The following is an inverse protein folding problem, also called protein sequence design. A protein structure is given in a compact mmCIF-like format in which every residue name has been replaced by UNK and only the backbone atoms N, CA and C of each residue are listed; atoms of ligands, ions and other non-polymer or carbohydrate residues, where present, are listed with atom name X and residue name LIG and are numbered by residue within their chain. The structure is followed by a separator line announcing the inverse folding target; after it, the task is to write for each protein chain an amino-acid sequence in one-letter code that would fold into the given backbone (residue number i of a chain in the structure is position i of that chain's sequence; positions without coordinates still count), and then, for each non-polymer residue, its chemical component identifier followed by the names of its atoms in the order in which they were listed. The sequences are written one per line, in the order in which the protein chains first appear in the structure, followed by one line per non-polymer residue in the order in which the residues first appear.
data_IF_664846013081
#
_entry.id   IF_664846013081
#
_cell.length_a   1.000
_cell.length_b   1.000
_cell.length_c   1.000
_cell.angle_alpha   90.00
_cell.angle_beta   90.00
_cell.angle_gamma   90.00
#
_symmetry.space_group_name_H-M   'P 1'
#
loop_
_entity.id
_entity.type
_entity.pdbx_description
1 polymer ?
#
# COMPACT_ATOMS: atom_id res chain seq x y z
N UNK A 1 46.90 28.44 -30.13
CA UNK A 1 46.59 28.04 -28.80
C UNK A 1 45.66 28.03 -27.62
N UNK A 2 45.70 29.38 -27.65
CA UNK A 2 44.29 30.21 -26.19
C UNK A 2 42.79 29.71 -26.66
N UNK A 3 42.85 29.29 -27.91
CA UNK A 3 40.99 28.69 -28.07
C UNK A 3 40.99 27.29 -28.04
N UNK A 4 41.65 26.48 -28.20
CA UNK A 4 41.71 24.79 -27.81
C UNK A 4 41.62 24.78 -26.23
N UNK A 5 42.81 24.98 -24.85
CA UNK A 5 42.90 25.45 -24.06
C UNK A 5 41.48 25.96 -23.54
N UNK A 6 40.66 27.15 -24.13
CA UNK A 6 39.21 27.42 -23.19
C UNK A 6 38.10 26.41 -24.10
N UNK A 7 38.73 25.96 -25.20
CA UNK A 7 37.23 25.18 -25.06
C UNK A 7 37.60 23.55 -24.43
N UNK A 8 38.75 23.04 -24.27
CA UNK A 8 38.80 22.25 -23.32
C UNK A 8 38.71 21.92 -21.57
N UNK A 9 38.47 23.34 -21.16
CA UNK A 9 38.64 24.26 -20.06
C UNK A 9 37.17 23.91 -19.78
N UNK A 10 36.50 24.42 -21.16
CA UNK A 10 34.79 24.61 -20.77
C UNK A 10 34.21 23.15 -21.03
N UNK A 11 35.00 22.25 -21.94
CA UNK A 11 34.34 21.07 -22.14
C UNK A 11 34.59 20.39 -20.89
N UNK A 12 35.63 20.27 -19.97
CA UNK A 12 36.00 19.53 -18.76
C UNK A 12 35.28 20.05 -17.63
N UNK A 13 34.70 21.60 -17.77
CA UNK A 13 33.64 21.75 -16.52
C UNK A 13 32.43 21.50 -16.82
N UNK A 14 32.15 21.42 -18.21
CA UNK A 14 30.84 20.73 -18.63
C UNK A 14 30.41 19.35 -18.45
N UNK A 15 31.47 18.37 -18.89
CA UNK A 15 31.59 17.54 -18.25
C UNK A 15 31.79 16.69 -16.69
N UNK A 16 32.77 18.13 -15.88
CA UNK A 16 32.67 17.98 -14.36
C UNK A 16 31.31 18.38 -13.79
N UNK A 17 30.83 19.57 -13.92
CA UNK A 17 29.52 19.61 -13.52
C UNK A 17 28.23 18.46 -14.07
N UNK A 18 28.36 17.77 -15.38
CA UNK A 18 27.84 16.68 -15.05
C UNK A 18 27.87 15.75 -14.48
N UNK A 19 28.96 15.37 -14.04
CA UNK A 19 29.78 14.13 -13.17
C UNK A 19 29.33 14.26 -11.58
N UNK A 20 29.29 15.43 -11.34
CA UNK A 20 28.70 15.71 -9.70
C UNK A 20 27.72 16.26 -9.82
N UNK A 21 26.46 15.85 -10.24
CA UNK A 21 25.24 15.74 -9.95
C UNK A 21 25.22 15.33 -9.02
N UNK A 22 24.77 16.33 -7.62
CA UNK A 22 25.24 15.68 -6.02
C UNK A 22 23.88 14.58 -6.17
N UNK A 23 23.74 13.64 -6.34
CA UNK A 23 23.02 12.27 -6.36
C UNK A 23 22.30 12.83 -5.12
N UNK A 24 20.92 13.25 -4.55
CA UNK A 24 20.23 13.60 -3.74
C UNK A 24 19.60 12.17 -3.13
N UNK A 25 19.80 11.68 -1.70
CA UNK A 25 19.89 10.40 -1.24
C UNK A 25 18.82 10.91 0.07
N UNK A 26 17.23 10.59 -0.15
CA UNK A 26 16.01 10.56 0.85
C UNK A 26 15.97 9.75 1.54
N UNK A 27 15.47 9.84 2.12
CA UNK A 27 14.78 8.13 3.07
C UNK A 27 13.35 8.89 4.08
N UNK A 28 12.23 7.93 3.49
CA UNK A 28 11.67 8.29 3.82
C UNK A 28 10.97 6.95 5.29
N UNK A 29 10.75 7.28 6.58
CA UNK A 29 10.55 5.91 7.17
C UNK A 29 8.92 5.85 8.46
N UNK A 30 8.62 4.75 7.44
CA UNK A 30 7.65 4.51 8.08
C UNK A 30 7.15 3.05 9.18
N UNK A 31 6.93 2.93 10.25
CA UNK A 31 7.21 1.85 10.60
C UNK A 31 6.14 0.70 11.56
N UNK A 32 5.06 1.17 10.39
CA UNK A 32 3.18 0.64 10.91
C UNK A 32 4.32 -1.31 10.34
N UNK A 33 3.19 -1.48 10.71
CA UNK A 33 2.97 -3.03 10.34
C UNK A 33 2.52 -3.84 9.33
N UNK A 34 1.50 -3.45 8.48
CA UNK A 34 1.01 -3.81 7.80
C UNK A 34 0.82 -3.23 6.08
N UNK A 35 0.63 -4.08 4.85
CA UNK A 35 0.24 -3.94 4.17
C UNK A 35 -0.49 -2.46 3.54
N UNK A 36 -1.74 -2.65 4.38
CA UNK A 36 -2.32 -0.83 3.79
C UNK A 36 -1.87 0.32 4.79
N UNK A 37 -0.94 0.06 5.95
CA UNK A 37 -0.25 1.09 6.32
C UNK A 37 0.91 1.42 5.51
N UNK A 38 0.99 0.61 5.13
CA UNK A 38 2.51 1.08 4.25
C UNK A 38 2.09 2.06 2.35
N UNK A 39 1.12 1.32 2.15
CA UNK A 39 0.02 2.39 0.70
C UNK A 39 -0.38 3.21 2.05
N UNK A 40 -1.12 3.59 2.16
CA UNK A 40 -1.45 4.80 3.41
C UNK A 40 -0.54 6.42 2.83
N UNK A 41 1.00 5.39 3.35
CA UNK A 41 1.59 6.61 3.24
C UNK A 41 1.98 7.31 1.74
N UNK A 42 2.31 5.89 1.01
CA UNK A 42 2.95 6.28 -0.46
C UNK A 42 2.21 7.70 -1.22
N UNK A 43 1.12 8.33 -1.04
CA UNK A 43 1.45 10.02 -1.41
C UNK A 43 1.98 10.90 -1.09
N UNK A 44 1.99 10.86 0.52
CA UNK A 44 3.41 11.48 0.90
C UNK A 44 4.31 11.43 0.84
N UNK A 45 4.97 10.11 0.19
CA UNK A 45 6.04 9.82 -0.23
C UNK A 45 6.42 10.08 -1.48
N UNK A 46 5.42 10.10 -2.46
CA UNK A 46 5.57 10.44 -3.80
C UNK A 46 5.81 11.92 -3.80
N UNK A 47 4.71 13.22 -2.82
CA UNK A 47 5.16 14.41 -2.98
C UNK A 47 6.43 14.87 -2.49
N UNK A 48 7.13 13.71 -1.90
CA UNK A 48 8.58 13.80 -1.56
C UNK A 48 10.09 13.83 -2.83
N UNK A 49 9.25 12.33 -3.65
CA UNK A 49 10.06 12.23 -4.88
C UNK A 49 9.90 13.71 -5.94
N UNK A 50 8.33 14.00 -6.05
CA UNK A 50 7.81 15.11 -6.58
C UNK A 50 9.04 16.33 -6.27
N UNK A 51 9.01 16.32 -5.55
CA UNK A 51 9.53 17.82 -5.08
C UNK A 51 11.13 18.13 -4.84
N UNK A 52 11.74 16.88 -4.90
CA UNK A 52 13.04 17.13 -4.81
C UNK A 52 13.84 15.94 -6.24
N UNK A 53 12.37 15.73 -7.45
CA UNK A 53 12.94 15.14 -8.79
C UNK A 53 14.13 14.10 -8.49
N UNK A 54 13.73 13.12 -7.24
CA UNK A 54 14.42 12.50 -7.16
C UNK A 54 13.62 10.93 -6.50
N UNK A 55 13.63 9.93 -6.77
CA UNK A 55 13.30 8.62 -5.95
C UNK A 55 13.69 8.64 -4.84
N UNK A 56 12.92 8.29 -3.29
CA UNK A 56 12.84 7.89 -2.27
C UNK A 56 13.49 6.87 -1.86
N UNK A 57 14.11 6.50 -0.77
CA UNK A 57 14.82 4.69 -0.13
C UNK A 57 13.32 5.02 1.29
N UNK A 58 12.75 3.83 0.81
CA UNK A 58 12.01 3.33 2.12
C UNK A 58 12.43 2.22 3.05
N UNK A 59 12.29 2.89 4.71
CA UNK A 59 12.26 2.26 5.57
C UNK A 59 11.25 1.68 6.31
N UNK A 60 10.93 0.47 5.89
CA UNK A 60 9.75 -0.39 6.32
C UNK A 60 9.80 -1.04 7.22
N UNK A 61 8.94 -1.77 7.94
CA UNK A 61 8.84 -2.79 8.45
C UNK A 61 8.53 -4.48 7.60
N UNK A 62 9.69 -5.27 7.81
CA UNK A 62 9.49 -6.68 6.71
C UNK A 62 7.91 -7.00 6.56
N UNK A 63 7.02 -7.50 7.70
CA UNK A 63 5.90 -7.61 7.50
C UNK A 63 5.14 -6.64 6.58
N UNK A 64 5.66 -5.49 6.36
CA UNK A 64 4.65 -4.67 5.03
C UNK A 64 4.69 -4.94 3.74
N UNK A 65 5.63 -6.31 3.72
CA UNK A 65 5.55 -6.60 2.09
C UNK A 65 5.63 -5.94 0.78
N UNK A 66 6.33 -4.75 1.42
CA UNK A 66 6.54 -3.58 0.24
C UNK A 66 7.57 -4.06 -0.97
N UNK A 67 8.58 -4.97 -0.89
CA UNK A 67 8.94 -5.18 -1.99
C UNK A 67 8.32 -6.27 -2.64
N UNK A 68 7.48 -6.56 -2.50
CA UNK A 68 6.71 -7.18 -3.26
C UNK A 68 5.41 -6.74 -3.87
N UNK A 69 5.18 -5.11 -3.86
CA UNK A 69 4.25 -4.20 -4.61
C UNK A 69 4.58 -2.66 -5.08
N UNK A 70 5.95 -2.61 -4.26
CA UNK A 70 6.36 -1.02 -4.71
C UNK A 70 7.58 -1.28 -5.77
N UNK A 71 8.25 -2.59 -5.98
CA UNK A 71 9.30 -2.60 -6.97
C UNK A 71 9.73 -2.14 -8.15
N UNK A 72 8.04 -1.56 -8.56
CA UNK A 72 7.91 -0.97 -10.23
C UNK A 72 7.71 0.19 -9.87
N UNK A 73 7.48 0.85 -8.87
CA UNK A 73 7.11 2.40 -8.30
C UNK A 73 8.25 2.90 -8.74
N UNK A 74 8.09 4.14 -9.67
CA UNK A 74 9.22 4.98 -10.41
C UNK A 74 9.71 6.18 -8.77
N UNK A 75 8.97 6.54 -8.26
CA UNK A 75 9.44 7.51 -6.86
C UNK A 75 9.88 6.83 -5.57
N UNK A 76 10.00 5.60 -5.97
CA UNK A 76 10.69 4.51 -4.92
C UNK A 76 12.07 3.87 -5.81
N UNK A 77 13.16 3.98 -4.40
CA UNK A 77 14.27 3.83 -4.99
C UNK A 77 14.57 2.43 -4.65
N UNK A 78 14.56 2.29 -3.48
CA UNK A 78 14.90 0.92 -2.63
C UNK A 78 14.09 0.93 -1.28
N UNK A 79 13.51 -0.29 -0.75
CA UNK A 79 12.78 -0.66 0.05
C UNK A 79 14.21 -1.49 1.18
N UNK A 80 14.07 -0.48 2.06
CA UNK A 80 15.06 -0.93 3.48
C UNK A 80 13.73 -1.54 4.67
N UNK A 81 14.46 -2.79 4.88
CA UNK A 81 13.70 -3.41 6.11
C UNK A 81 14.50 -3.26 7.21
N UNK A 82 13.25 -2.61 7.79
CA UNK A 82 13.40 -2.78 9.35
C UNK A 82 13.38 -4.10 10.29
N UNK A 83 14.50 -4.53 10.35
CA UNK A 83 14.07 -6.05 11.76
C UNK A 83 13.78 -5.21 12.86
N UNK A 84 12.67 -5.18 13.23
CA UNK A 84 12.06 -4.75 14.69
C UNK A 84 10.72 -5.57 14.78
N UNK A 85 10.74 -6.03 15.90
CA UNK A 85 9.08 -6.82 15.92
C UNK A 85 9.73 -7.44 17.37
N UNK A 86 8.26 -7.92 18.27
CA UNK A 86 8.12 -8.43 19.47
C UNK A 86 9.15 -9.71 19.64
N UNK A 87 9.65 -9.81 19.17
CA UNK A 87 10.79 -11.24 19.14
C UNK A 87 12.30 -10.08 18.60
N UNK A 88 13.18 -10.49 19.86
CA UNK A 88 14.82 -10.40 19.68
C UNK A 88 15.28 -10.12 18.15
N UNK A 89 14.65 -8.92 17.57
CA UNK A 89 15.29 -9.22 15.97
C UNK A 89 16.79 -7.89 15.81
N UNK A 90 17.34 -8.02 15.01
CA UNK A 90 18.50 -7.06 14.71
C UNK A 90 18.60 -6.21 14.94
N UNK A 91 17.42 -5.28 15.41
CA UNK A 91 16.95 -3.86 14.73
C UNK A 91 15.90 -3.62 16.87
N UNK A 92 16.13 -4.45 17.49
CA UNK A 92 15.58 -3.92 18.68
C UNK A 92 16.38 -3.56 19.77
N UNK A 93 15.83 -2.53 20.76
CA UNK A 93 16.09 -2.54 22.23
C UNK A 93 17.43 -1.31 21.51
N UNK A 94 18.75 -0.75 22.83
CA UNK A 94 19.41 0.16 22.75
C UNK A 94 20.83 -0.45 21.32
N UNK A 95 21.09 -0.81 21.43
CA UNK A 95 22.18 -1.93 20.56
C UNK A 95 21.59 -2.42 19.06
N UNK A 96 20.38 -2.10 18.84
CA UNK A 96 19.79 -2.54 17.90
C UNK A 96 19.36 -0.96 17.08
N UNK A 97 19.11 -0.24 17.73
CA UNK A 97 19.16 1.33 17.61
C UNK A 97 20.66 1.81 16.97
N UNK A 98 21.44 1.38 17.57
CA UNK A 98 22.77 1.60 16.93
C UNK A 98 23.67 0.62 15.70
N UNK A 99 22.93 -0.81 15.58
CA UNK A 99 23.19 -1.40 13.88
C UNK A 99 22.23 -0.71 13.30
N UNK A 100 21.43 -0.51 13.58
CA UNK A 100 20.27 0.80 12.32
C UNK A 100 20.76 1.56 11.93
N UNK A 101 21.29 2.32 12.74
CA UNK A 101 22.20 3.81 12.11
C UNK A 101 23.62 3.81 11.68
N UNK A 102 23.99 2.41 11.97
CA UNK A 102 25.12 2.12 11.11
C UNK A 102 25.04 1.69 9.63
N UNK A 103 23.91 0.83 9.81
CA UNK A 103 23.48 0.18 8.47
C UNK A 103 22.78 1.74 7.51
N UNK A 104 22.10 2.48 8.10
CA UNK A 104 21.54 3.75 7.52
C UNK A 104 23.05 4.97 6.96
N UNK A 105 24.22 4.52 7.64
CA UNK A 105 24.92 5.70 7.77
C UNK A 105 25.88 5.21 6.14
N UNK A 106 25.57 3.59 6.09
CA UNK A 106 26.26 3.18 4.49
C UNK A 106 25.28 3.84 3.46
N UNK A 107 24.41 4.46 3.65
CA UNK A 107 23.51 4.86 2.25
C UNK A 107 23.96 6.34 2.02
N UNK A 108 24.00 6.98 3.13
CA UNK A 108 24.70 8.48 2.83
C UNK A 108 23.46 9.28 2.47
N UNK A 109 22.14 9.39 3.53
CA UNK A 109 20.96 10.00 3.05
C UNK A 109 21.31 11.75 3.23
N UNK A 110 21.45 12.45 2.30
CA UNK A 110 21.28 13.80 2.54
C UNK A 110 19.58 14.60 3.52
N UNK A 111 18.58 14.19 3.34
CA UNK A 111 17.70 14.44 3.87
C UNK A 111 16.47 12.92 4.60
N UNK A 112 16.02 13.35 5.92
CA UNK A 112 15.10 12.05 6.13
C UNK A 112 13.53 12.64 6.85
N UNK A 113 12.58 11.97 6.14
CA UNK A 113 10.97 12.19 6.83
C UNK A 113 10.76 10.92 7.25
N UNK A 114 10.69 11.08 8.70
CA UNK A 114 9.93 10.17 9.71
C UNK A 114 8.40 10.62 10.40
N UNK A 115 7.69 9.26 9.93
CA UNK A 115 6.27 10.04 9.79
C UNK A 115 5.66 9.09 11.50
N UNK A 116 6.62 9.27 12.42
CA UNK A 116 6.23 8.74 13.78
C UNK A 116 6.68 10.60 14.35
N UNK A 117 6.26 9.92 15.29
CA UNK A 117 6.96 10.82 16.93
C UNK A 117 7.89 10.67 17.84
N UNK A 118 8.39 9.27 17.59
CA UNK A 118 9.51 8.36 17.52
C UNK A 118 10.76 9.41 18.32
N UNK A 119 11.55 9.32 19.32
CA UNK A 119 12.52 9.99 20.08
C UNK A 119 13.62 9.18 19.10
N UNK A 120 13.67 7.36 19.24
CA UNK A 120 14.39 6.42 18.93
C UNK A 120 14.76 6.54 17.52
N UNK A 121 13.87 7.25 16.67
CA UNK A 121 14.40 7.12 15.01
C UNK A 121 14.94 8.52 14.81
N UNK A 122 14.60 9.75 15.57
CA UNK A 122 15.34 10.90 15.55
C UNK A 122 16.75 10.33 15.94
N UNK A 123 16.97 9.77 17.12
CA UNK A 123 18.72 9.74 17.03
C UNK A 123 19.64 8.57 16.35
N UNK A 124 18.67 7.84 15.68
CA UNK A 124 19.33 6.42 14.64
C UNK A 124 19.90 7.54 13.95
N UNK A 125 18.66 8.28 12.99
CA UNK A 125 19.13 8.91 11.77
C UNK A 125 20.14 9.94 12.01
N UNK A 126 20.04 10.70 13.26
CA UNK A 126 21.44 11.54 13.75
C UNK A 126 23.19 11.11 13.69
N UNK A 127 22.75 9.66 13.99
CA UNK A 127 24.01 8.69 14.68
C UNK A 127 24.54 8.24 13.17
N UNK A 128 23.62 7.91 12.09
CA UNK A 128 23.39 7.76 10.93
C UNK A 128 24.29 9.26 9.94
N UNK A 129 24.50 10.06 10.68
CA UNK A 129 25.23 11.49 10.04
C UNK A 129 23.88 12.38 9.23
N UNK A 130 22.60 11.89 8.89
CA UNK A 130 21.48 12.69 8.70
C UNK A 130 21.18 13.93 9.14
N UNK A 131 21.84 14.95 8.29
CA UNK A 131 21.16 16.19 9.26
C UNK A 131 19.94 17.11 9.35
N UNK A 132 19.62 16.87 7.67
CA UNK A 132 17.68 17.09 7.50
C UNK A 132 16.91 16.25 7.85
N UNK A 133 16.17 16.73 8.77
CA UNK A 133 15.38 15.67 9.48
C UNK A 133 13.55 16.10 9.79
N UNK A 134 12.79 15.81 8.95
CA UNK A 134 11.56 16.46 9.18
C UNK A 134 10.50 15.35 10.00
N UNK A 135 10.29 15.44 10.82
CA UNK A 135 9.32 14.61 11.58
C UNK A 135 8.29 14.79 12.48
N UNK A 136 7.08 14.12 12.82
CA UNK A 136 6.43 14.11 13.50
C UNK A 136 6.46 15.07 14.62
N UNK A 137 6.14 15.71 15.63
CA UNK A 137 6.73 16.49 16.91
C UNK A 137 6.32 14.95 17.79
N UNK A 138 7.56 15.34 18.70
CA UNK A 138 7.96 14.53 19.67
C UNK A 138 6.63 14.70 20.50
N UNK A 139 6.83 13.73 21.32
CA UNK A 139 5.80 13.38 22.54
C UNK A 139 4.56 13.57 22.08
N UNK A 140 3.74 13.42 21.05
CA UNK A 140 2.28 13.84 20.69
C UNK A 140 1.89 12.02 21.13
N UNK A 141 -0.01 12.38 21.51
CA UNK A 141 -0.55 11.56 22.45
C UNK A 141 -0.48 10.54 21.23
N UNK A 142 -0.40 8.88 21.45
CA UNK A 142 -0.58 8.00 20.84
C UNK A 142 -1.73 7.71 19.75
N UNK A 143 -2.67 8.39 20.42
CA UNK A 143 -4.14 7.87 19.17
C UNK A 143 -3.99 9.34 18.34
N UNK A 144 -2.86 9.19 17.17
CA UNK A 144 -2.75 9.91 16.41
C UNK A 144 -4.02 9.58 14.97
N UNK A 145 -4.48 10.45 14.96
CA UNK A 145 -5.25 10.09 12.95
C UNK A 145 -3.99 9.79 12.13
N UNK A 146 -4.74 8.61 11.43
CA UNK A 146 -3.50 7.90 10.81
C UNK A 146 -2.78 9.09 9.44
N UNK A 147 -3.77 9.75 8.89
CA UNK A 147 -3.71 11.35 7.30
C UNK A 147 -3.00 12.44 8.28
N UNK A 148 -4.00 13.13 9.02
CA UNK A 148 -3.42 14.28 9.54
C UNK A 148 -2.20 14.55 10.08
N UNK A 149 -1.32 13.39 10.53
CA UNK A 149 0.00 13.96 10.80
C UNK A 149 0.69 14.02 9.35
N UNK A 150 0.86 13.20 8.68
CA UNK A 150 1.23 12.94 7.61
C UNK A 150 0.84 14.44 6.70
N UNK A 151 -0.11 14.40 6.31
CA UNK A 151 -0.42 15.85 5.86
C UNK A 151 0.19 17.24 6.34
N UNK A 152 0.42 17.24 7.61
CA UNK A 152 0.72 18.28 8.22
C UNK A 152 2.53 18.48 8.04
N UNK A 153 3.10 17.53 8.19
CA UNK A 153 3.96 17.10 7.86
C UNK A 153 4.64 17.58 6.63
N UNK A 154 3.90 17.12 5.19
CA UNK A 154 4.73 17.63 4.17
C UNK A 154 3.97 18.73 4.32
N UNK A 155 2.97 19.33 4.40
CA UNK A 155 2.86 20.50 4.32
C UNK A 155 3.74 21.74 4.98
N UNK A 156 4.28 21.38 5.94
CA UNK A 156 5.29 22.35 6.88
C UNK A 156 6.64 22.56 6.31
N UNK A 157 6.61 20.82 5.41
CA UNK A 157 8.39 20.67 5.55
C UNK A 157 8.65 20.95 4.19
N UNK A 158 7.75 20.80 3.02
CA UNK A 158 7.77 20.74 1.78
C UNK A 158 6.72 22.27 1.02
N UNK A 159 5.85 22.99 1.51
CA UNK A 159 4.78 23.73 0.94
C UNK A 159 4.09 23.39 0.01
N UNK A 160 4.02 22.09 0.05
CA UNK A 160 2.96 21.39 -0.74
C UNK A 160 1.49 20.99 -0.67
N UNK A 161 0.44 20.69 -0.91
CA UNK A 161 -1.02 19.95 -0.90
C UNK A 161 -0.89 18.68 -1.55
N UNK A 162 -1.48 18.00 -0.76
CA UNK A 162 -1.42 16.33 -0.83
C UNK A 162 -2.42 16.01 -1.43
N UNK A 163 -3.07 15.29 -2.31
CA UNK A 163 -4.16 14.60 -2.19
C UNK A 163 -3.87 13.19 -1.34
N UNK A 164 -4.70 12.47 -0.84
CA UNK A 164 -4.37 11.46 -0.02
C UNK A 164 -4.63 9.78 -1.19
N UNK A 165 -4.48 10.39 -2.42
CA UNK A 165 -4.94 9.23 -3.37
C UNK A 165 -3.70 8.52 -3.58
N UNK A 166 -3.12 6.86 -3.32
CA UNK A 166 -2.23 6.31 -3.45
C UNK A 166 -1.71 5.84 -4.98
N UNK A 167 -0.40 5.78 -5.16
CA UNK A 167 -0.51 5.14 -6.69
C UNK A 167 0.87 3.84 -6.27
N UNK A 168 0.78 2.71 -7.12
CA UNK A 168 1.12 2.17 -7.52
C UNK A 168 1.62 1.99 -9.22
N UNK A 169 2.69 1.59 -9.71
CA UNK A 169 3.53 1.63 -10.88
C UNK A 169 3.35 -0.31 -11.33
N UNK A 170 3.25 -0.54 -12.57
CA UNK A 170 2.96 -1.66 -12.78
C UNK A 170 3.57 -1.35 -14.02
N UNK A 171 4.24 -2.90 -14.41
CA UNK A 171 4.24 -2.77 -16.11
C UNK A 171 3.34 -3.20 -16.38
N UNK A 172 3.15 -2.41 -17.69
CA UNK A 172 1.89 -2.73 -18.54
C UNK A 172 2.23 -3.88 -19.60
N UNK A 173 3.36 -4.49 -19.47
CA UNK A 173 3.51 -5.69 -20.55
C UNK A 173 3.20 -7.08 -19.88
N UNK A 174 3.32 -6.88 -18.21
CA UNK A 174 3.11 -7.63 -16.74
C UNK A 174 1.44 -7.54 -17.70
N UNK A 175 0.68 -6.46 -16.86
CA UNK A 175 -0.59 -6.42 -17.46
C UNK A 175 -1.43 -7.28 -18.16
N UNK A 176 -0.69 -7.08 -19.48
CA UNK A 176 -0.89 -7.84 -20.99
C UNK A 176 -0.80 -9.75 -20.80
N UNK A 177 0.71 -9.72 -20.41
CA UNK A 177 0.90 -11.07 -20.12
C UNK A 177 -0.37 -11.77 -19.10
N UNK A 178 -0.74 -11.02 -17.70
CA UNK A 178 -1.38 -11.86 -17.35
C UNK A 178 -3.08 -11.95 -18.07
N UNK A 179 -3.23 -11.53 -19.00
CA UNK A 179 -4.09 -11.71 -19.76
C UNK A 179 -4.72 -13.21 -20.38
N UNK A 180 -3.57 -13.80 -20.82
CA UNK A 180 -3.67 -14.21 -21.63
C UNK A 180 -3.06 -15.82 -20.54
N UNK A 181 -2.69 -15.58 -19.48
CA UNK A 181 -2.17 -16.27 -18.62
C UNK A 181 -2.88 -16.93 -17.39
N UNK A 182 -3.93 -15.87 -17.48
CA UNK A 182 -4.75 -16.42 -16.26
C UNK A 182 -6.32 -16.35 -17.38
N UNK A 183 -6.88 -16.12 -18.74
CA UNK A 183 -7.59 -16.35 -19.33
C UNK A 183 -8.64 -15.57 -19.03
N UNK A 184 -7.98 -13.93 -18.88
CA UNK A 184 -8.76 -12.81 -18.59
C UNK A 184 -9.55 -11.90 -19.66
N UNK A 185 -10.99 -12.56 -19.53
CA UNK A 185 -12.13 -12.22 -20.72
C UNK A 185 -12.02 -10.75 -20.48
N UNK A 186 -11.58 -9.52 -21.25
CA UNK A 186 -11.80 -8.32 -21.02
C UNK A 186 -13.55 -7.77 -21.35
N UNK A 187 -14.15 -8.55 -21.98
CA UNK A 187 -16.06 -8.48 -22.36
C UNK A 187 -16.64 -8.93 -20.99
N UNK A 188 -16.15 -9.57 -20.20
CA UNK A 188 -16.68 -9.84 -18.95
C UNK A 188 -16.31 -9.02 -17.87
N UNK A 189 -17.02 -9.16 -16.66
CA UNK A 189 -16.63 -8.28 -15.40
C UNK A 189 -15.43 -8.73 -14.92
N UNK A 190 -15.03 -8.61 -14.63
CA UNK A 190 -14.01 -8.96 -13.82
C UNK A 190 -13.52 -8.32 -12.40
N UNK A 191 -13.76 -9.19 -11.34
CA UNK A 191 -13.90 -8.78 -9.77
C UNK A 191 -12.96 -9.43 -9.18
N UNK A 192 -12.46 -8.56 -7.99
CA UNK A 192 -11.23 -9.18 -7.09
C UNK A 192 -12.01 -9.24 -5.79
N UNK A 193 -12.36 -10.61 -5.60
CA UNK A 193 -12.93 -10.33 -4.16
C UNK A 193 -11.77 -11.25 -3.50
N UNK A 194 -11.15 -10.25 -1.85
CA UNK A 194 -10.24 -10.29 -0.88
C UNK A 194 -10.80 -10.74 0.33
N UNK A 195 -11.34 -11.85 0.13
CA UNK A 195 -11.88 -12.41 1.09
C UNK A 195 -11.32 -12.70 2.71
N UNK A 196 -9.81 -12.59 2.42
CA UNK A 196 -9.61 -13.06 3.95
C UNK A 196 -9.00 -11.55 4.90
N UNK A 197 -8.30 -11.66 5.67
CA UNK A 197 -8.52 -10.72 7.21
C UNK A 197 -7.57 -10.93 8.09
N UNK A 198 -6.98 -9.88 8.38
CA UNK A 198 -5.97 -10.30 9.55
C UNK A 198 -5.98 -10.49 10.93
N UNK A 199 -8.10 -10.46 10.92
CA UNK A 199 -8.09 -11.17 12.46
C UNK A 199 -9.47 -11.47 12.25
N UNK A 200 -10.13 -12.50 13.01
CA UNK A 200 -11.54 -13.41 12.41
C UNK A 200 -12.74 -12.09 12.72
N UNK A 201 -12.57 -11.21 13.33
CA UNK A 201 -13.62 -10.18 13.18
C UNK A 201 -13.68 -9.40 12.30
N UNK A 202 -12.70 -9.11 11.37
CA UNK A 202 -12.88 -8.91 9.52
C UNK A 202 -13.03 -9.54 8.48
N UNK A 203 -13.25 -11.06 9.20
CA UNK A 203 -13.39 -11.83 8.13
C UNK A 203 -15.07 -12.05 7.82
N UNK A 204 -15.40 -11.40 6.84
CA UNK A 204 -17.17 -11.17 6.42
C UNK A 204 -16.93 -12.95 6.16
N UNK A 205 -18.31 -13.42 5.97
CA UNK A 205 -18.95 -15.10 5.56
C UNK A 205 -19.08 -15.62 4.41
N UNK A 206 -18.71 -16.32 4.01
CA UNK A 206 -18.83 -17.03 2.58
C UNK A 206 -20.17 -16.74 1.93
N UNK A 207 -21.14 -16.67 2.99
CA UNK A 207 -22.65 -16.51 2.11
C UNK A 207 -22.65 -15.02 1.90
N UNK A 208 -22.16 -14.44 3.04
CA UNK A 208 -22.25 -12.69 2.44
C UNK A 208 -21.37 -12.66 1.03
N UNK A 209 -20.85 -13.09 0.49
CA UNK A 209 -20.27 -12.95 -0.92
C UNK A 209 -20.56 -14.17 -1.97
N UNK A 210 -21.46 -15.05 -1.50
CA UNK A 210 -22.02 -15.91 -2.54
C UNK A 210 -23.24 -15.37 -2.74
N UNK A 211 -23.82 -14.40 -2.02
CA UNK A 211 -25.18 -13.75 -2.23
C UNK A 211 -25.22 -12.37 -3.04
N UNK A 212 -23.59 -11.60 -2.64
CA UNK A 212 -23.39 -10.55 -3.88
C UNK A 212 -23.18 -11.30 -5.07
N UNK A 213 -22.22 -12.59 -5.71
CA UNK A 213 -22.05 -12.93 -6.75
C UNK A 213 -23.20 -13.49 -7.52
N UNK A 214 -24.31 -14.20 -6.94
CA UNK A 214 -25.63 -14.46 -7.44
C UNK A 214 -26.00 -13.52 -7.76
N UNK A 215 -26.07 -12.15 -7.15
CA UNK A 215 -26.78 -11.08 -7.63
C UNK A 215 -26.61 -10.73 -9.20
N UNK A 216 -24.65 -10.65 -9.25
CA UNK A 216 -23.80 -10.00 -10.23
C UNK A 216 -24.22 -11.03 -11.23
N UNK A 217 -24.11 -12.29 -11.06
CA UNK A 217 -24.05 -13.32 -11.78
C UNK A 217 -25.23 -13.11 -12.85
N UNK A 218 -26.66 -13.07 -12.09
CA UNK A 218 -27.73 -12.90 -12.74
C UNK A 218 -28.04 -11.61 -13.86
N UNK A 219 -27.23 -10.32 -13.71
CA UNK A 219 -27.33 -9.58 -14.56
C UNK A 219 -26.39 -9.18 -15.54
N UNK A 220 -25.28 -9.82 -14.83
CA UNK A 220 -23.79 -9.33 -16.16
C UNK A 220 -23.02 -10.69 -15.88
N UNK A 221 -22.22 -11.20 -17.07
CA UNK A 221 -20.98 -12.22 -17.44
C UNK A 221 -20.17 -11.52 -16.75
N UNK A 222 -19.70 -12.71 -15.40
CA UNK A 222 -18.62 -12.30 -14.61
C UNK A 222 -17.08 -13.40 -14.37
N UNK A 223 -16.26 -13.00 -13.94
CA UNK A 223 -15.24 -13.48 -13.34
C UNK A 223 -14.70 -12.95 -11.80
N UNK A 224 -14.69 -13.88 -11.02
CA UNK A 224 -14.26 -13.92 -9.50
C UNK A 224 -13.08 -13.84 -9.66
N UNK A 225 -12.12 -13.49 -8.78
CA UNK A 225 -10.32 -13.65 -8.49
C UNK A 225 -10.34 -13.62 -6.71
N UNK A 226 -10.01 -14.78 -6.26
CA UNK A 226 -10.30 -14.63 -5.12
C UNK A 226 -9.19 -14.69 -3.98
N UNK A 227 -8.54 -13.41 -3.96
CA UNK A 227 -7.53 -13.04 -3.04
C UNK A 227 -7.70 -13.95 -1.18
N UNK A 228 -6.89 -14.41 -0.78
CA UNK A 228 -7.02 -14.91 0.55
C UNK A 228 -5.17 -15.25 1.18
N UNK A 229 -5.29 -15.49 2.67
CA UNK A 229 -3.79 -15.78 2.97
C UNK A 229 -3.75 -17.43 2.55
N UNK A 230 -2.97 -17.88 3.31
CA UNK A 230 -2.85 -19.43 4.07
C UNK A 230 -3.48 -19.47 5.22
N UNK A 231 -4.09 -19.06 6.07
CA UNK A 231 -4.57 -19.26 7.54
C UNK A 231 -5.65 -19.86 7.09
N UNK A 232 -6.18 -21.12 8.25
CA UNK A 232 -7.28 -22.11 7.80
C UNK A 232 -8.42 -21.53 8.01
N UNK A 233 -8.70 -20.75 8.73
CA UNK A 233 -9.82 -20.15 8.54
C UNK A 233 -10.54 -19.29 7.64
N UNK A 234 -9.17 -18.31 6.96
CA UNK A 234 -9.79 -17.80 5.59
C UNK A 234 -9.48 -18.87 4.01
N UNK A 235 -8.83 -20.06 4.62
CA UNK A 235 -8.85 -20.98 3.51
C UNK A 235 -10.19 -21.74 3.53
N UNK A 236 -11.00 -21.82 4.66
CA UNK A 236 -12.15 -22.54 5.21
C UNK A 236 -13.53 -21.53 3.82
N UNK A 237 -13.45 -20.22 4.09
CA UNK A 237 -14.22 -19.00 3.57
C UNK A 237 -13.97 -19.63 2.03
N UNK A 238 -12.43 -19.33 1.22
CA UNK A 238 -12.45 -19.66 -0.11
C UNK A 238 -12.75 -21.19 -0.35
N UNK A 239 -12.99 -22.10 0.59
CA UNK A 239 -12.88 -23.95 -0.17
C UNK A 239 -14.73 -23.53 -0.22
N UNK A 240 -15.40 -22.97 0.71
CA UNK A 240 -16.47 -22.50 0.50
C UNK A 240 -17.36 -21.92 -0.19
N UNK A 241 -16.72 -20.93 -1.02
CA UNK A 241 -17.02 -20.73 -2.54
C UNK A 241 -17.02 -20.98 -3.41
N UNK A 242 -15.22 -22.18 -3.39
CA UNK A 242 -14.62 -22.85 -4.84
C UNK A 242 -15.80 -24.23 -4.33
N UNK A 243 -16.94 -24.13 -3.44
CA UNK A 243 -17.58 -25.68 -3.41
C UNK A 243 -18.88 -25.23 -3.69
N UNK A 244 -19.32 -23.83 -4.30
CA UNK A 244 -20.47 -23.12 -4.89
C UNK A 244 -20.55 -23.57 -6.06
N UNK A 245 -21.92 -23.04 -6.56
CA UNK A 245 -21.83 -22.93 -8.23
C UNK A 245 -21.23 -22.23 -8.99
N UNK A 246 -20.30 -21.19 -8.11
CA UNK A 246 -19.65 -20.24 -8.86
C UNK A 246 -18.69 -21.01 -8.91
N UNK A 247 -17.86 -21.98 -8.96
CA UNK A 247 -16.57 -22.77 -8.89
C UNK A 247 -16.26 -22.04 -10.14
N UNK A 248 -16.75 -22.54 -11.44
CA UNK A 248 -16.30 -22.41 -12.46
C UNK A 248 -15.80 -20.86 -13.20
N UNK A 249 -16.38 -20.16 -12.61
CA UNK A 249 -16.29 -18.61 -12.67
C UNK A 249 -15.45 -17.90 -11.54
N UNK A 250 -14.77 -18.94 -10.40
CA UNK A 250 -13.49 -18.64 -9.51
C UNK A 250 -12.43 -18.35 -10.13
N UNK A 251 -11.27 -17.89 -9.62
CA UNK A 251 -9.77 -18.19 -9.80
C UNK A 251 -9.49 -17.86 -8.49
N UNK A 252 -8.43 -18.82 -7.96
CA UNK A 252 -7.89 -18.55 -6.55
C UNK A 252 -6.73 -17.69 -7.03
N UNK A 253 -6.57 -17.03 -6.14
CA UNK A 253 -4.75 -16.34 -6.02
C UNK A 253 -4.10 -16.73 -5.10
N UNK A 254 -4.32 -17.93 -3.90
CA UNK A 254 -3.67 -17.84 -2.81
C UNK A 254 -2.20 -18.53 -2.64
N UNK A 255 -2.00 -19.09 -3.58
CA UNK A 255 -0.69 -19.90 -4.43
C UNK A 255 -0.09 -18.56 -4.60
N UNK A 256 -0.30 -17.86 -5.48
CA UNK A 256 0.12 -16.60 -5.80
C UNK A 256 1.18 -15.89 -4.77
N UNK A 257 1.97 -14.59 -4.51
CA UNK A 257 2.90 -14.26 -4.01
C UNK A 257 2.21 -13.01 -4.50
N UNK A 258 2.22 -11.47 -3.40
CA UNK A 258 1.35 -10.28 -3.68
C UNK A 258 1.80 -9.57 -5.18
N UNK A 259 3.21 -9.63 -5.65
CA UNK A 259 4.07 -9.51 -6.99
C UNK A 259 3.08 -9.89 -7.86
N UNK A 260 3.19 -11.30 -8.24
CA UNK A 260 1.74 -12.15 -8.97
C UNK A 260 0.72 -12.12 -8.96
N UNK A 261 -0.07 -11.11 -8.19
CA UNK A 261 -1.39 -10.99 -8.57
C UNK A 261 -1.56 -9.44 -8.49
N UNK A 262 -0.95 -8.28 -9.02
CA UNK A 262 -0.79 -7.18 -8.97
C UNK A 262 -1.54 -6.80 -10.21
N UNK A 263 -0.69 -7.58 -11.70
CA UNK A 263 -0.91 -7.99 -12.96
C UNK A 263 -2.42 -8.13 -13.26
N UNK A 264 -3.36 -9.42 -12.00
CA UNK A 264 -4.68 -9.22 -12.19
C UNK A 264 -5.45 -8.41 -11.85
N UNK A 265 -5.07 -7.73 -10.45
CA UNK A 265 -5.99 -6.62 -9.79
C UNK A 265 -5.94 -5.88 -10.69
N UNK A 266 -4.83 -5.13 -11.55
CA UNK A 266 -4.91 -4.18 -12.62
C UNK A 266 -6.13 -4.50 -13.55
N UNK A 267 -6.39 -5.46 -13.89
CA UNK A 267 -6.93 -6.44 -14.82
C UNK A 267 -8.50 -6.34 -15.01
N UNK A 268 -8.73 -6.29 -13.36
CA UNK A 268 -10.03 -6.16 -12.59
C UNK A 268 -11.06 -4.99 -12.76
N UNK A 269 -12.16 -5.03 -12.94
CA UNK A 269 -13.04 -3.44 -13.62
C UNK A 269 -13.65 -3.45 -11.87
N UNK A 270 -14.05 -4.11 -10.93
CA UNK A 270 -13.67 -3.33 -9.73
C UNK A 270 -13.27 -4.58 -8.43
N UNK A 271 -13.14 -4.56 -7.19
CA UNK A 271 -12.67 -5.58 -6.67
C UNK A 271 -14.08 -5.14 -5.00
N UNK A 272 -14.05 -5.98 -4.31
CA UNK A 272 -14.86 -6.51 -2.89
C UNK A 272 -14.28 -6.89 -2.17
N UNK A 273 -13.90 -5.86 -1.19
CA UNK A 273 -12.45 -6.69 -0.20
C UNK A 273 -12.83 -6.05 1.32
N UNK A 274 -12.32 -7.36 2.30
CA UNK A 274 -12.60 -7.19 3.74
C UNK A 274 -11.39 -6.16 4.04
N UNK A 275 -11.41 -5.45 5.07
CA UNK A 275 -10.17 -4.68 5.50
C UNK A 275 -8.95 -5.27 5.60
N UNK A 276 -8.57 -5.40 4.34
CA UNK A 276 -7.02 -6.14 4.30
C UNK A 276 -6.26 -5.62 3.05
N UNK A 277 -5.11 -6.05 3.13
CA UNK A 277 -3.53 -5.23 2.41
C UNK A 277 -4.26 -5.06 0.58
N UNK A 278 -4.53 -6.41 0.46
CA UNK A 278 -5.49 -6.42 -1.17
C UNK A 278 -6.30 -5.09 -1.69
N UNK A 279 -7.50 -4.43 -0.41
CA UNK A 279 -8.22 -3.59 -0.83
C UNK A 279 -7.59 -2.28 -0.77
N UNK A 280 -6.33 -2.28 -0.33
CA UNK A 280 -5.52 -1.05 -0.29
C UNK A 280 -4.69 -0.77 -1.23
N UNK A 281 -4.13 -2.66 -1.68
CA UNK A 281 -3.50 -2.23 -3.14
C UNK A 281 -4.05 -1.93 -4.14
N UNK A 282 -5.87 -2.59 -4.46
CA UNK A 282 -6.69 -2.44 -5.49
C UNK A 282 -6.99 -1.20 -5.84
N UNK A 283 -6.86 -0.32 -4.17
CA UNK A 283 -7.17 1.02 -4.90
C UNK A 283 -6.29 1.74 -5.10
N UNK A 284 -4.67 1.58 -4.69
CA UNK A 284 -3.53 2.11 -5.34
C UNK A 284 -3.68 2.21 -6.79
N UNK A 285 -3.72 0.34 -7.40
CA UNK A 285 -3.47 0.54 -8.58
C UNK A 285 -4.72 1.20 -9.36
N UNK A 286 -5.49 2.16 -9.11
CA UNK A 286 -6.76 2.29 -9.59
C UNK A 286 -7.78 1.80 -10.07
N UNK A 287 -7.99 0.83 -9.17
CA UNK A 287 -9.44 -0.06 -9.11
C UNK A 287 -10.43 0.46 -8.31
N UNK A 288 -11.51 0.50 -8.51
CA UNK A 288 -13.05 1.21 -7.77
C UNK A 288 -12.78 0.16 -6.91
N UNK A 289 -12.62 -0.02 -5.44
CA UNK A 289 -12.53 -1.05 -4.47
C UNK A 289 -13.60 -1.02 -3.74
N UNK A 290 -14.39 -1.88 -3.48
CA UNK A 290 -15.62 -1.74 -2.35
C UNK A 290 -14.94 -2.11 -0.96
N UNK A 291 -14.84 -1.76 0.26
CA UNK A 291 -14.22 -1.46 1.35
C UNK A 291 -15.33 -2.30 2.54
N UNK A 292 -15.19 -3.56 2.81
CA UNK A 292 -16.09 -3.99 3.97
C UNK A 292 -15.52 -4.20 4.80
N UNK A 293 -16.32 -2.39 5.85
CA UNK A 293 -15.56 -2.69 7.12
C UNK A 293 -16.51 -2.17 8.17
N UNK A 294 -15.94 -4.22 8.77
CA UNK A 294 -16.79 -4.46 9.76
C UNK A 294 -16.53 -4.64 11.27
N UNK A 295 -15.12 -4.09 11.40
CA UNK A 295 -14.14 -3.82 12.97
C UNK A 295 -12.79 -2.99 13.16
N UNK A 296 -13.15 -1.80 11.79
CA UNK A 296 -11.93 -0.90 11.76
C UNK A 296 -12.34 0.19 12.10
N UNK A 297 -11.87 1.08 12.27
CA UNK A 297 -12.50 3.48 11.95
C UNK A 297 -12.46 3.15 10.56
N UNK A 298 -13.28 3.81 10.10
CA UNK A 298 -13.82 4.16 8.66
C UNK A 298 -12.33 4.43 7.70
N UNK A 299 -11.59 5.10 8.41
CA UNK A 299 -10.74 6.07 7.79
C UNK A 299 -9.62 5.24 6.92
N UNK A 300 -9.25 3.41 7.19
CA UNK A 300 -8.71 2.84 6.79
C UNK A 300 -9.35 2.39 5.74
N UNK A 301 -10.51 2.21 5.29
CA UNK A 301 -11.31 2.54 3.98
C UNK A 301 -11.90 3.04 3.14
N UNK A 302 -11.84 4.21 3.53
CA UNK A 302 -12.44 5.67 2.85
C UNK A 302 -11.10 6.88 2.88
N UNK A 303 -10.25 6.55 2.81
CA UNK A 303 -8.77 7.32 2.38
C UNK A 303 -8.63 8.23 1.24
N UNK A 304 -9.12 6.95 0.04
CA UNK A 304 -8.64 7.60 -1.19
C UNK A 304 -10.20 7.65 -2.03
N UNK A 305 -9.93 8.59 -3.52
CA UNK A 305 -11.61 8.46 -4.06
C UNK A 305 -11.60 7.24 -4.49
N UNK A 306 -10.76 5.95 -5.14
CA UNK A 306 -11.16 4.59 -5.13
C UNK A 306 -11.84 3.87 -4.04
N UNK A 307 -11.89 4.54 -3.23
CA UNK A 307 -12.51 3.28 -1.67
C UNK A 307 -13.77 3.59 -1.14
N UNK A 308 -14.40 2.70 -1.40
CA UNK A 308 -15.95 2.82 -1.39
C UNK A 308 -16.44 2.11 0.16
N UNK A 309 -16.48 2.91 1.18
CA UNK A 309 -16.45 1.67 2.43
C UNK A 309 -18.26 1.39 2.79
N UNK A 310 -18.22 -0.14 2.80
CA UNK A 310 -19.66 -0.27 3.65
C UNK A 310 -19.30 -0.55 5.08
N UNK A 311 -20.18 0.01 5.58
CA UNK A 311 -20.17 -0.62 6.91
C UNK A 311 -21.39 -1.83 7.44
N UNK A 312 -21.42 -1.97 8.68
CA UNK A 312 -22.74 -2.84 9.21
C UNK A 312 -23.91 -2.41 9.36
N UNK A 313 -24.83 -3.08 8.68
CA UNK A 313 -26.53 -2.79 9.20
C UNK A 313 -27.07 -1.99 10.27
N UNK A 314 -27.00 -0.87 11.09
CA UNK A 314 -27.94 -0.40 12.17
C UNK A 314 -26.75 0.81 12.69
N UNK A 315 -25.71 0.44 11.87
CA UNK A 315 -23.85 1.62 12.77
C UNK A 315 -23.85 2.38 11.78
N UNK A 316 -23.67 3.64 12.27
CA UNK A 316 -23.31 5.00 11.56
C UNK A 316 -22.15 5.24 11.55
N UNK A 317 -21.12 4.37 12.56
CA UNK A 317 -19.37 4.64 12.74
C UNK A 317 -18.60 2.78 12.95
N UNK A 318 -17.63 2.86 12.63
CA UNK A 318 -16.93 1.53 12.47
C UNK A 318 -15.29 1.89 13.71
N UNK A 319 -15.20 1.42 14.39
CA UNK A 319 -13.99 1.52 15.45
C UNK A 319 -13.69 -0.29 15.42
N UNK A 320 -12.70 -0.28 16.59
CA UNK A 320 -12.24 -1.32 16.87
C UNK A 320 -13.37 -1.94 18.31
N UNK A 321 -13.85 -3.25 17.93
CA UNK A 321 -14.56 -3.87 18.77
C UNK A 321 -16.11 -3.31 18.06
N UNK A 322 -16.42 -3.05 17.14
CA UNK A 322 -17.68 -3.15 16.35
C UNK A 322 -18.26 -4.37 15.96
N UNK A 323 -17.64 -5.67 15.72
CA UNK A 323 -18.18 -7.02 15.49
C UNK A 323 -18.62 -6.83 14.61
N UNK A 324 -19.06 -5.85 13.86
CA UNK A 324 -20.00 -6.20 12.65
C UNK A 324 -19.99 -6.96 11.83
N UNK A 325 -19.15 -8.04 11.28
CA UNK A 325 -18.96 -8.69 10.49
C UNK A 325 -20.21 -9.65 9.44
N UNK A 326 -20.81 -10.10 10.78
CA UNK A 326 -22.01 -10.66 9.71
C UNK A 326 -23.18 -9.54 10.39
N UNK A 327 -23.47 -8.25 9.92
CA UNK A 327 -24.12 -7.59 9.84
C UNK A 327 -24.09 -6.63 8.26
N UNK A 328 -22.71 -7.03 7.45
CA UNK A 328 -22.59 -6.69 6.27
C UNK A 328 -23.50 -6.89 5.03
N UNK A 329 -24.21 -6.52 5.09
CA UNK A 329 -25.38 -6.43 3.77
C UNK A 329 -24.93 -6.62 2.42
N UNK A 330 -25.05 -7.68 2.09
CA UNK A 330 -24.73 -8.11 0.59
C UNK A 330 -25.66 -7.30 -0.49
N UNK A 331 -26.89 -6.72 -0.33
CA UNK A 331 -27.61 -5.85 -1.00
C UNK A 331 -27.07 -4.53 -1.16
N UNK A 332 -26.74 -4.12 -0.16
CA UNK A 332 -25.71 -2.74 -0.27
C UNK A 332 -24.41 -2.64 -0.93
N UNK A 333 -23.82 -3.95 -0.64
CA UNK A 333 -22.53 -3.86 -1.60
C UNK A 333 -22.65 -4.29 -2.98
N UNK A 334 -24.07 -5.20 -3.65
CA UNK A 334 -23.87 -5.16 -4.79
C UNK A 334 -24.63 -3.54 -5.39
N UNK A 335 -25.76 -3.02 -4.51
CA UNK A 335 -25.85 -1.30 -5.20
C UNK A 335 -25.01 -0.88 -5.53
N UNK A 336 -23.71 -0.87 -4.14
CA UNK A 336 -22.41 0.06 -4.54
C UNK A 336 -21.79 -0.42 -5.55
N UNK A 337 -21.55 -1.89 -6.15
CA UNK A 337 -20.98 -1.84 -7.26
C UNK A 337 -21.50 -1.86 -8.51
N UNK A 338 -22.49 -1.97 -8.72
CA UNK A 338 -23.32 -1.17 -9.74
C UNK A 338 -23.37 0.34 -9.93
N UNK A 339 -23.18 1.01 -8.91
CA UNK A 339 -23.09 2.54 -9.06
C UNK A 339 -22.33 3.10 -9.16
N UNK A 340 -20.93 2.32 -9.24
CA UNK A 340 -19.64 2.68 -9.54
C UNK A 340 -18.95 2.06 -10.77
N UNK A 341 -19.24 0.93 -11.01
CA UNK A 341 -19.45 0.39 -12.50
C UNK A 341 -19.89 0.75 -13.82
N UNK A 342 -21.03 1.15 -13.42
CA UNK A 342 -21.67 2.45 -15.03
C UNK A 342 -21.15 3.39 -15.12
#
# INVERSE_FOLDING_TARGET
MPLILLILKIYIKINISKVYKFIMRILAIQNRMGIGDTVIFLPYIQKISEKFNTPVNLLVKKSSKADQFLNQTNYIDKIIHLEQNKKKERHDGLVGAFRLAQDLKKYQFNKVFIFNSSLRFNMVVRLAGIRNIYQYPLFTKKNQHIIKPAVKLIKKSLNVEVNNNPQIDIDENLVKLAISKYNINKKELNILLAIGGSGPTKRIPANTFLSVMKKIANVKKCNFFLATGKDEEEQKILNQIMSSEFREKCIPLDHLTIHETLPIIKNCNASICNDTGFGHISSALGIKTITLMADTPLIYGSYSSNMYPIIPDGETSVGHDTLGKDKINPEKIYNKLISIIN
#
